data_IF_691020985257
#
_entry.id   IF_691020985257
#
_cell.length_a   1.000
_cell.length_b   1.000
_cell.length_c   1.000
_cell.angle_alpha   90.00
_cell.angle_beta   90.00
_cell.angle_gamma   90.00
#
_symmetry.space_group_name_H-M   'P 1'
#
loop_
_entity.id
_entity.type
_entity.pdbx_description
1 polymer ?
#
# COMPACT_ATOMS: atom_id res chain seq x y z
N UNK A 1 -25.30 0.52 16.92
CA UNK A 1 -23.86 1.62 16.21
C UNK A 1 -22.47 1.23 16.64
N UNK A 2 -22.17 1.54 18.23
CA UNK A 2 -21.09 0.47 18.55
C UNK A 2 -20.82 -0.98 17.98
N UNK A 3 -21.64 -1.87 18.62
CA UNK A 3 -21.39 -3.05 18.28
C UNK A 3 -21.26 -3.77 16.62
N UNK A 4 -21.92 -2.55 15.60
CA UNK A 4 -21.32 -3.13 14.20
C UNK A 4 -19.97 -2.23 13.94
N UNK A 5 -19.29 -1.36 14.60
CA UNK A 5 -18.49 -1.04 14.61
C UNK A 5 -17.08 -2.25 15.51
N UNK A 6 -16.87 -2.87 16.26
CA UNK A 6 -16.38 -3.81 17.27
C UNK A 6 -16.18 -5.09 16.18
N UNK A 7 -17.75 -5.07 15.78
CA UNK A 7 -17.35 -6.43 14.96
C UNK A 7 -16.71 -6.29 13.68
N UNK A 8 -16.54 -4.76 13.07
CA UNK A 8 -15.89 -4.72 12.05
C UNK A 8 -14.39 -4.50 12.08
N UNK A 9 -14.17 -4.02 13.37
CA UNK A 9 -12.87 -4.04 13.99
C UNK A 9 -12.37 -5.62 14.12
N UNK A 10 -12.85 -6.67 14.55
CA UNK A 10 -12.76 -7.83 15.13
C UNK A 10 -12.73 -8.95 14.02
N UNK A 11 -12.81 -8.56 12.59
CA UNK A 11 -12.57 -9.08 11.65
C UNK A 11 -11.67 -10.28 11.51
N UNK A 12 -11.25 -11.25 11.06
CA UNK A 12 -10.14 -11.65 10.81
C UNK A 12 -9.37 -11.26 10.17
N UNK A 13 -10.03 -10.66 8.53
CA UNK A 13 -8.46 -10.38 7.73
C UNK A 13 -8.31 -9.37 8.26
N UNK A 14 -8.39 -8.19 9.22
CA UNK A 14 -8.02 -7.46 9.63
C UNK A 14 -6.51 -7.46 10.27
N UNK A 15 -6.76 -8.76 11.07
CA UNK A 15 -5.47 -8.96 12.30
C UNK A 15 -4.77 -9.70 10.90
N UNK A 16 -5.10 -10.86 9.72
CA UNK A 16 -4.17 -11.28 9.12
C UNK A 16 -3.88 -10.28 8.06
N UNK A 17 -4.12 -9.49 7.60
CA UNK A 17 -3.29 -8.29 7.09
C UNK A 17 -2.41 -7.70 7.87
N UNK A 18 -2.44 -7.23 8.85
CA UNK A 18 -2.04 -6.58 9.41
C UNK A 18 -0.76 -7.01 10.24
N UNK A 19 -0.63 -8.67 10.49
CA UNK A 19 -0.15 -9.62 10.58
C UNK A 19 0.78 -9.99 9.69
N UNK A 20 0.48 -9.74 8.20
CA UNK A 20 1.34 -9.79 6.90
C UNK A 20 1.93 -8.31 6.77
N UNK A 21 1.81 -7.20 7.15
CA UNK A 21 2.56 -6.30 7.23
C UNK A 21 3.13 -5.65 8.30
N UNK A 22 3.57 -6.54 9.12
CA UNK A 22 4.22 -6.78 10.36
C UNK A 22 5.27 -7.99 9.71
N UNK A 23 4.73 -8.90 9.40
CA UNK A 23 5.68 -10.02 8.57
C UNK A 23 6.90 -9.92 7.29
N UNK A 24 6.26 -8.37 6.53
CA UNK A 24 7.34 -7.98 5.65
C UNK A 24 8.10 -7.21 6.34
N UNK A 25 8.22 -6.95 7.55
CA UNK A 25 8.98 -6.09 8.71
C UNK A 25 8.78 -4.30 7.82
N UNK A 26 7.61 -4.14 8.06
CA UNK A 26 6.97 -3.15 8.91
C UNK A 26 7.14 -2.76 10.03
N UNK A 27 7.18 -1.99 10.89
CA UNK A 27 7.48 -1.83 12.40
C UNK A 27 6.09 -0.41 13.03
N UNK A 28 5.55 -0.59 14.22
CA UNK A 28 5.32 0.96 14.01
C UNK A 28 6.22 1.88 14.01
N UNK A 29 5.32 3.06 13.75
CA UNK A 29 5.08 4.00 13.16
C UNK A 29 6.02 4.14 12.11
N UNK A 30 5.77 2.90 10.75
CA UNK A 30 6.38 3.34 9.44
C UNK A 30 4.66 3.53 8.82
N UNK A 31 4.92 4.44 7.66
CA UNK A 31 4.01 4.59 7.10
C UNK A 31 4.03 3.89 5.98
N UNK A 32 2.81 3.55 5.62
CA UNK A 32 1.76 2.74 4.74
C UNK A 32 0.80 3.31 3.59
N UNK A 33 1.61 3.82 2.55
CA UNK A 33 0.21 4.27 1.31
C UNK A 33 -0.67 3.50 0.93
N UNK A 34 -2.26 4.21 0.78
CA UNK A 34 -3.16 3.12 0.22
C UNK A 34 -3.16 4.22 -1.43
N UNK A 35 -3.00 3.44 -2.62
CA UNK A 35 -2.79 4.35 -3.67
C UNK A 35 -3.80 3.25 -4.66
N UNK A 36 -5.40 3.68 -4.54
CA UNK A 36 -6.21 2.75 -4.89
C UNK A 36 -7.59 3.37 -5.02
N UNK A 37 -8.29 3.08 -5.92
CA UNK A 37 -10.24 3.48 -5.85
C UNK A 37 -10.67 3.30 -4.56
N UNK A 38 -12.22 3.65 -4.55
CA UNK A 38 -12.25 2.85 -3.38
C UNK A 38 -13.51 1.33 -3.59
N UNK A 39 -12.38 0.89 -3.11
CA UNK A 39 -12.41 -0.52 -3.19
C UNK A 39 -12.67 -0.97 -1.63
N UNK A 40 -12.95 -2.68 -1.63
CA UNK A 40 -13.00 -2.71 0.00
C UNK A 40 -11.83 -2.53 0.76
N UNK A 41 -11.00 -3.46 0.06
CA UNK A 41 -9.19 -3.13 0.61
C UNK A 41 -8.72 -1.90 1.20
N UNK A 42 -9.61 -0.82 0.04
CA UNK A 42 -9.23 0.70 0.94
C UNK A 42 -9.84 0.61 2.46
N UNK A 43 -10.90 -0.45 3.21
CA UNK A 43 -11.30 -0.14 3.94
C UNK A 43 -10.62 -1.39 5.23
N UNK A 44 -10.23 -2.14 4.45
CA UNK A 44 -9.25 -3.02 4.72
C UNK A 44 -7.83 -2.70 5.24
N UNK A 45 -7.20 -1.81 4.37
CA UNK A 45 -6.00 -1.31 4.92
C UNK A 45 -6.05 -0.03 5.79
N UNK A 46 -6.90 0.65 5.74
CA UNK A 46 -7.37 1.35 7.30
C UNK A 46 -7.44 0.71 8.56
N UNK A 47 -7.78 -0.34 8.74
CA UNK A 47 -7.88 -0.46 9.97
C UNK A 47 -6.86 -1.92 10.10
N UNK A 48 -6.32 -2.56 9.06
CA UNK A 48 -4.88 -3.22 9.18
C UNK A 48 -4.17 -2.23 9.52
N UNK A 49 -3.55 -1.25 8.81
CA UNK A 49 -2.59 -0.20 9.36
C UNK A 49 -2.65 0.04 10.77
N UNK A 50 -3.82 0.77 11.19
CA UNK A 50 -4.03 1.28 12.81
C UNK A 50 -3.89 0.20 13.14
N UNK A 51 -4.83 -1.08 13.40
CA UNK A 51 -3.49 -2.45 14.28
C UNK A 51 -2.67 -2.85 14.52
N UNK A 52 -1.56 -2.78 12.99
CA UNK A 52 -0.14 -3.20 13.37
C UNK A 52 0.66 -1.81 13.75
N UNK A 53 -0.33 -0.50 13.87
CA UNK A 53 0.57 0.59 14.94
C UNK A 53 1.14 1.35 13.12
N UNK A 54 1.02 1.37 12.27
CA UNK A 54 1.60 1.73 11.10
C UNK A 54 0.75 3.40 10.91
N UNK A 55 1.17 4.20 9.83
CA UNK A 55 0.50 5.77 10.01
C UNK A 55 0.30 5.81 8.48
N UNK A 56 -1.37 5.54 8.09
CA UNK A 56 -1.91 5.28 7.25
C UNK A 56 -1.64 6.51 6.59
N UNK A 57 -1.16 6.64 5.25
CA UNK A 57 -1.36 8.07 3.87
C UNK A 57 -2.20 7.07 2.57
N UNK A 58 -3.24 8.31 2.96
CA UNK A 58 -3.94 8.52 1.60
C UNK A 58 -3.73 8.78 0.18
N UNK A 59 -3.63 8.18 -0.62
CA UNK A 59 -2.92 8.86 -1.85
C UNK A 59 -3.91 8.86 -3.18
N UNK A 60 -3.78 10.05 -3.28
CA UNK A 60 -5.02 10.35 -4.48
C UNK A 60 -5.10 9.44 -5.96
N UNK A 61 -5.82 7.81 -5.68
CA UNK A 61 -5.94 7.71 -7.11
C UNK A 61 -5.71 7.57 -8.38
N UNK A 62 -5.64 9.41 -8.80
CA UNK A 62 -5.50 10.22 -10.04
C UNK A 62 -3.85 10.22 -10.62
N UNK A 63 -3.47 10.24 -9.37
CA UNK A 63 -2.03 10.79 -8.95
C UNK A 63 -0.92 10.24 -10.81
N UNK A 64 -0.33 10.80 -11.18
CA UNK A 64 0.77 10.20 -12.19
C UNK A 64 1.39 10.16 -12.24
N UNK A 65 2.81 9.58 -12.65
CA UNK A 65 4.03 8.90 -12.52
C UNK A 65 4.76 10.31 -10.94
N UNK A 66 5.30 11.57 -11.87
CA UNK A 66 5.57 12.69 -11.16
C UNK A 66 4.96 13.03 -9.92
N UNK A 67 3.85 13.39 -9.72
CA UNK A 67 2.65 13.47 -8.41
C UNK A 67 3.25 12.12 -7.31
N UNK A 68 2.92 10.88 -7.56
CA UNK A 68 2.82 9.50 -7.04
C UNK A 68 4.68 9.49 -6.61
N UNK A 69 5.72 9.73 -7.29
CA UNK A 69 7.33 9.67 -6.85
C UNK A 69 7.45 10.82 -6.38
N UNK A 70 6.51 12.27 -6.11
CA UNK A 70 6.61 13.56 -5.26
C UNK A 70 6.12 13.06 -3.59
N UNK A 71 5.20 12.57 -3.50
CA UNK A 71 4.35 11.86 -2.37
C UNK A 71 5.13 11.07 -2.19
N UNK A 72 4.96 10.11 -2.33
CA UNK A 72 5.93 8.82 -1.61
C UNK A 72 7.25 9.07 -1.15
N UNK A 73 7.58 9.97 -1.70
CA UNK A 73 9.77 10.52 -1.04
C UNK A 73 9.01 12.06 0.04
N UNK A 74 8.21 12.61 -0.31
CA UNK A 74 8.00 13.96 0.79
C UNK A 74 7.48 13.45 1.67
N UNK A 75 6.26 12.09 1.97
CA UNK A 75 5.90 11.90 3.32
C UNK A 75 6.56 10.74 3.09
N UNK A 76 7.83 10.38 3.07
CA UNK A 76 8.84 9.03 3.27
C UNK A 76 7.94 7.97 3.34
N UNK A 77 7.18 7.55 2.30
CA UNK A 77 5.99 6.02 2.38
C UNK A 77 7.53 4.72 2.37
N UNK A 78 6.93 4.00 3.12
CA UNK A 78 7.82 2.72 3.42
C UNK A 78 7.27 1.45 2.53
N UNK A 79 5.48 1.35 2.60
CA UNK A 79 5.60 0.19 1.50
C UNK A 79 3.88 1.27 0.64
N UNK A 80 3.37 0.52 -0.01
CA UNK A 80 2.52 0.85 -0.96
C UNK A 80 1.54 0.33 -1.26
N UNK A 81 -0.07 -0.22 -0.87
CA UNK A 81 -0.92 -1.02 -1.28
C UNK A 81 -1.82 -0.12 -2.46
N UNK A 82 -1.45 -0.76 -3.62
CA UNK A 82 -1.97 -0.13 -5.01
C UNK A 82 -2.77 -1.07 -5.77
N UNK A 83 -3.90 -0.29 -6.16
CA UNK A 83 -4.71 -1.28 -7.42
C UNK A 83 -4.03 -1.73 -8.34
N UNK A 84 -4.25 -2.60 -9.15
CA UNK A 84 -3.48 -3.09 -10.63
C UNK A 84 -4.67 -1.93 -11.80
N UNK A 85 -5.22 -2.31 -12.11
CA UNK A 85 -6.16 -0.91 -12.98
C UNK A 85 -7.55 -0.71 -12.42
N UNK A 86 -8.34 0.78 -12.68
CA UNK A 86 -8.99 0.96 -12.63
C UNK A 86 -9.76 1.70 -13.78
N UNK A 87 -10.64 1.67 -14.53
CA UNK A 87 -11.09 2.14 -15.57
C UNK A 87 -10.22 2.54 -16.68
N UNK A 88 -9.41 3.21 -17.31
CA UNK A 88 -8.01 3.84 -18.08
C UNK A 88 -7.07 3.94 -17.33
N UNK A 89 -7.09 3.80 -16.16
CA UNK A 89 -6.03 3.82 -15.42
C UNK A 89 -5.09 2.65 -14.96
N UNK A 90 -3.98 2.60 -15.57
CA UNK A 90 -2.68 1.20 -15.29
C UNK A 90 -2.22 1.84 -14.23
N UNK A 91 -2.22 1.48 -12.92
CA UNK A 91 -1.54 1.76 -11.88
C UNK A 91 -0.09 1.13 -11.71
N UNK A 92 -0.16 -0.49 -12.13
CA UNK A 92 1.19 -1.25 -12.23
C UNK A 92 1.92 -0.51 -13.17
N UNK A 93 1.83 0.01 -14.19
CA UNK A 93 2.33 0.89 -15.26
C UNK A 93 2.79 1.62 -15.12
N UNK A 94 1.90 2.79 -14.26
CA UNK A 94 2.44 3.86 -13.74
C UNK A 94 3.80 3.47 -12.86
N UNK A 95 3.40 2.47 -11.67
CA UNK A 95 4.27 3.16 -10.64
C UNK A 95 5.54 1.96 -11.60
N UNK A 96 5.43 0.66 -12.27
CA UNK A 96 6.98 1.00 -12.68
C UNK A 96 8.24 1.86 -13.64
N UNK A 97 7.00 2.87 -14.11
CA UNK A 97 7.35 4.30 -14.51
C UNK A 97 8.15 4.68 -13.40
N UNK A 98 8.06 5.19 -12.04
CA UNK A 98 8.05 5.71 -10.89
C UNK A 98 8.86 4.36 -9.79
N UNK A 99 9.03 3.38 -9.89
CA UNK A 99 9.87 2.51 -9.40
C UNK A 99 10.74 1.52 -10.74
N UNK A 100 11.47 2.17 -11.19
CA UNK A 100 12.38 1.46 -12.62
C UNK A 100 12.83 0.32 -12.12
N UNK A 101 13.36 0.04 -10.58
CA UNK A 101 13.58 -1.05 -10.23
C UNK A 101 12.61 -2.01 -10.15
N UNK A 102 10.99 -2.01 -10.11
CA UNK A 102 9.98 -3.19 -9.58
C UNK A 102 10.11 -4.43 -10.39
N UNK A 103 9.94 -4.25 -11.52
CA UNK A 103 10.09 -5.49 -12.40
C UNK A 103 11.16 -6.69 -12.48
N UNK A 104 12.45 -6.29 -12.03
CA UNK A 104 13.57 -7.12 -11.36
C UNK A 104 13.93 -6.90 -10.13
N UNK A 105 13.37 -6.61 -9.44
CA UNK A 105 13.29 -6.25 -7.78
C UNK A 105 13.05 -7.98 -7.08
N UNK A 106 13.89 -8.08 -6.32
CA UNK A 106 13.31 -9.36 -5.29
C UNK A 106 12.29 -8.67 -4.12
N UNK A 107 11.05 -9.28 -4.25
CA UNK A 107 9.92 -9.25 -2.83
C UNK A 107 10.87 -8.67 -1.64
N UNK A 108 10.48 -7.56 -1.56
CA UNK A 108 10.72 -6.77 -0.49
C UNK A 108 12.08 -5.97 -0.12
N UNK A 109 12.64 -6.35 -1.76
CA UNK A 109 13.86 -5.16 -2.09
C UNK A 109 13.81 -3.88 -3.04
N UNK A 110 12.63 -3.21 -3.12
CA UNK A 110 13.22 -2.06 -3.66
C UNK A 110 14.14 -1.25 -3.54
N UNK A 111 14.99 -0.77 -4.56
CA UNK A 111 15.95 0.37 -3.87
C UNK A 111 15.94 1.17 -5.23
N UNK A 112 15.19 2.24 -5.33
CA UNK A 112 15.65 3.18 -6.63
C UNK A 112 15.49 4.63 -5.63
N UNK A 113 15.40 5.53 -6.33
CA UNK A 113 15.49 7.19 -5.89
C UNK A 113 14.16 6.94 -4.61
N UNK A 114 13.32 6.30 -4.22
CA UNK A 114 12.99 6.30 -3.57
C UNK A 114 13.29 5.78 -2.14
N UNK A 115 14.05 6.64 -0.94
CA UNK A 115 15.21 6.77 -0.21
C UNK A 115 14.14 5.31 1.17
N UNK A 116 13.11 5.77 1.23
CA UNK A 116 12.57 4.74 2.18
C UNK A 116 11.11 3.55 2.03
N UNK A 117 11.44 3.34 0.52
CA UNK A 117 10.32 2.74 0.08
C UNK A 117 10.80 1.48 -0.56
N UNK A 118 10.04 0.31 0.03
CA UNK A 118 10.61 -0.97 0.61
C UNK A 118 9.60 -2.04 -0.40
N UNK A 119 8.27 -2.31 -0.21
CA UNK A 119 7.18 -2.29 -0.48
C UNK A 119 6.20 -2.21 -1.42
N UNK A 120 5.96 -2.74 -2.14
CA UNK A 120 4.90 -2.59 -2.69
C UNK A 120 3.85 -3.92 -2.85
N UNK A 121 2.14 -3.52 -2.30
CA UNK A 121 1.12 -4.58 -2.35
C UNK A 121 0.03 -4.42 -3.57
N UNK A 122 0.07 -5.35 -4.23
CA UNK A 122 -0.82 -4.99 -5.34
C UNK A 122 -1.83 -6.15 -5.02
N UNK A 123 -3.22 -4.93 -5.03
CA UNK A 123 -4.72 -5.36 -5.27
C UNK A 123 -5.03 -6.08 -6.34
N UNK A 124 -4.60 -7.39 -6.61
CA UNK A 124 -5.12 -8.46 -7.42
C UNK A 124 -4.66 -9.81 -7.62
N UNK A 125 -5.22 -10.79 -8.51
CA UNK A 125 -5.43 -11.89 -8.34
C UNK A 125 -3.90 -12.53 -8.87
N UNK A 126 -3.27 -11.60 -9.86
CA UNK A 126 -2.03 -12.26 -10.41
C UNK A 126 -0.56 -11.99 -9.57
N UNK A 127 -0.02 -12.70 -9.59
CA UNK A 127 0.96 -12.60 -9.09
C UNK A 127 2.31 -11.61 -9.47
N UNK A 128 2.89 -10.75 -8.38
CA UNK A 128 4.33 -9.82 -9.25
C UNK A 128 5.18 -10.36 -8.31
N UNK A 129 6.57 -9.64 -9.29
CA UNK A 129 7.71 -10.56 -8.44
C UNK A 129 7.92 -9.42 -7.20
#
# INVERSE_FOLDING_TARGET
MLSIIEDLISRPILNKFAAGLLGIGLVKGDRIGIWSPNHYEWVVTQFAAAKAGLILVLINPAYQPRELEYCLNKVGVRALVAAESFKTQDYYKILTAVVQSFPDSKAGHIKDRLENFTHVIMISEKKYG
#
